data_IF_995021079066
#
_entry.id   IF_995021079066
#
_cell.length_a   1.000
_cell.length_b   1.000
_cell.length_c   1.000
_cell.angle_alpha   90.00
_cell.angle_beta   90.00
_cell.angle_gamma   90.00
#
_symmetry.space_group_name_H-M   'P 1'
#
loop_
_entity.id
_entity.type
_entity.pdbx_description
1 polymer ?
#
# COMPACT_ATOMS: atom_id res chain seq x y z
N UNK A 1 54.05 -44.63 -33.82
CA UNK A 1 54.84 -44.31 -35.29
C UNK A 1 53.26 -44.08 -36.31
N UNK A 2 52.54 -43.25 -36.51
CA UNK A 2 52.30 -42.81 -37.74
C UNK A 2 51.89 -41.18 -38.24
N UNK A 3 52.57 -40.91 -39.12
CA UNK A 3 51.86 -39.57 -39.41
C UNK A 3 50.77 -39.27 -40.32
N UNK A 4 50.00 -38.35 -39.96
CA UNK A 4 49.68 -37.57 -41.46
C UNK A 4 49.15 -36.01 -41.54
N UNK A 5 49.63 -34.86 -42.02
CA UNK A 5 49.36 -33.51 -41.90
C UNK A 5 48.20 -33.77 -42.84
N UNK A 6 47.08 -32.82 -42.25
CA UNK A 6 46.21 -32.50 -43.24
C UNK A 6 45.81 -30.40 -43.23
N UNK A 7 46.69 -29.92 -44.01
CA UNK A 7 46.11 -28.11 -44.12
C UNK A 7 45.04 -28.26 -45.02
N UNK A 8 44.25 -27.35 -44.31
CA UNK A 8 42.62 -26.89 -45.18
C UNK A 8 42.70 -25.09 -45.21
N UNK A 9 43.11 -24.32 -45.83
CA UNK A 9 43.33 -23.01 -46.51
C UNK A 9 41.40 -23.04 -46.61
N UNK A 10 41.04 -22.42 -46.39
CA UNK A 10 39.86 -21.49 -46.35
C UNK A 10 39.65 -20.39 -47.04
N UNK A 11 39.02 -19.95 -47.71
CA UNK A 11 38.99 -18.59 -48.22
C UNK A 11 37.99 -17.44 -47.90
N UNK A 12 38.70 -16.35 -48.00
CA UNK A 12 38.03 -15.35 -47.01
C UNK A 12 36.49 -15.22 -47.88
N UNK A 13 35.48 -14.87 -47.31
CA UNK A 13 33.99 -14.00 -47.69
C UNK A 13 33.70 -13.02 -46.72
N UNK A 14 34.78 -11.77 -47.06
CA UNK A 14 33.66 -10.37 -46.39
C UNK A 14 32.60 -9.51 -46.79
N UNK A 15 32.11 -10.57 -46.51
CA UNK A 15 30.34 -10.27 -46.67
C UNK A 15 29.92 -8.43 -45.49
N UNK A 16 30.23 -7.25 -46.89
CA UNK A 16 29.71 -5.77 -46.18
C UNK A 16 28.66 -5.91 -45.50
N UNK A 17 28.30 -6.39 -44.33
CA UNK A 17 27.03 -5.64 -43.57
C UNK A 17 27.26 -4.20 -43.61
N UNK A 18 26.51 -3.79 -44.79
CA UNK A 18 25.65 -2.26 -44.71
C UNK A 18 24.82 -1.92 -43.51
N UNK A 19 25.31 -1.23 -42.73
CA UNK A 19 24.87 -0.15 -41.68
C UNK A 19 23.72 0.69 -42.16
N UNK A 20 22.45 0.51 -42.39
CA UNK A 20 21.81 1.15 -42.59
C UNK A 20 20.72 1.52 -41.60
N UNK A 21 21.07 2.15 -40.29
CA UNK A 21 20.40 2.65 -39.67
C UNK A 21 20.15 3.85 -38.88
N UNK A 22 19.84 5.00 -40.09
CA UNK A 22 19.73 6.25 -39.58
C UNK A 22 18.09 6.33 -39.17
N UNK A 23 17.72 6.37 -38.40
CA UNK A 23 16.83 7.85 -38.19
C UNK A 23 15.12 7.50 -38.13
N UNK A 24 14.94 5.66 -37.89
CA UNK A 24 13.35 5.98 -37.40
C UNK A 24 13.66 6.29 -35.58
N UNK A 25 12.65 7.06 -35.59
CA UNK A 25 12.60 8.03 -34.07
C UNK A 25 11.42 6.62 -33.58
N UNK A 26 11.78 6.08 -32.33
CA UNK A 26 10.89 4.98 -31.74
C UNK A 26 9.34 5.53 -32.39
N UNK A 27 8.44 4.01 -32.47
CA UNK A 27 6.85 5.03 -32.27
C UNK A 27 7.03 5.70 -30.95
N UNK A 28 6.18 6.64 -31.35
CA UNK A 28 5.52 7.51 -29.59
C UNK A 28 4.83 6.01 -28.80
N UNK A 29 4.92 5.92 -28.13
CA UNK A 29 4.05 4.95 -27.06
C UNK A 29 2.52 5.26 -26.84
N UNK A 30 1.84 4.37 -27.51
CA UNK A 30 0.36 4.13 -27.41
C UNK A 30 0.16 4.95 -25.93
N UNK A 31 -0.63 6.25 -26.00
CA UNK A 31 -1.36 6.86 -24.73
C UNK A 31 -1.59 5.52 -23.79
N UNK A 32 -1.25 5.52 -22.63
CA UNK A 32 -1.60 4.58 -21.50
C UNK A 32 -3.06 4.38 -21.29
N UNK A 33 -3.97 3.93 -21.32
CA UNK A 33 -5.53 4.22 -21.31
C UNK A 33 -5.66 5.25 -19.67
N UNK A 34 -6.07 6.39 -19.45
CA UNK A 34 -6.23 6.80 -18.56
C UNK A 34 -7.39 6.32 -17.94
N UNK A 35 -7.54 5.92 -16.68
CA UNK A 35 -8.74 4.92 -16.02
C UNK A 35 -9.62 6.82 -15.17
N UNK A 36 -10.42 6.70 -15.47
CA UNK A 36 -11.26 7.38 -14.47
C UNK A 36 -12.15 7.27 -14.11
N UNK A 37 -12.27 7.51 -12.28
CA UNK A 37 -13.29 7.09 -11.38
C UNK A 37 -13.87 8.19 -11.10
N UNK A 38 -14.92 8.08 -10.75
CA UNK A 38 -16.17 9.04 -10.13
C UNK A 38 -16.81 8.40 -8.76
N UNK A 39 -16.48 8.68 -8.01
CA UNK A 39 -17.26 8.45 -6.31
C UNK A 39 -17.69 10.25 -5.86
N UNK A 40 -19.17 9.61 -5.10
CA UNK A 40 -19.96 10.49 -4.33
C UNK A 40 -19.82 10.63 -3.00
N UNK A 41 -19.54 11.30 -2.48
CA UNK A 41 -19.46 11.57 -1.11
C UNK A 41 -20.43 11.09 -0.13
N UNK A 42 -20.73 10.06 0.73
CA UNK A 42 -22.32 9.72 1.40
C UNK A 42 -22.45 8.06 0.99
N UNK A 43 -21.55 7.98 -0.48
CA UNK A 43 -22.30 6.48 -0.78
C UNK A 43 -21.07 5.18 -0.33
N UNK A 44 -20.03 5.95 0.36
CA UNK A 44 -19.51 4.77 0.70
C UNK A 44 -19.80 3.51 1.55
N UNK A 45 -19.46 2.46 1.78
CA UNK A 45 -19.96 1.81 3.19
C UNK A 45 -19.62 2.56 4.31
N UNK A 46 -20.40 2.39 5.32
CA UNK A 46 -20.74 3.38 6.56
C UNK A 46 -19.26 3.27 7.28
N UNK A 47 -18.75 4.33 7.25
CA UNK A 47 -17.47 3.90 7.26
C UNK A 47 -16.68 2.67 8.92
N UNK A 48 -15.95 2.06 8.86
CA UNK A 48 -15.78 0.59 9.83
C UNK A 48 -15.32 1.39 11.51
N UNK A 49 -15.36 2.95 11.21
CA UNK A 49 -14.82 3.53 12.55
C UNK A 49 -15.97 3.03 13.62
N UNK A 50 -16.49 2.46 13.59
CA UNK A 50 -17.32 2.78 14.94
C UNK A 50 -16.35 1.99 15.80
N UNK A 51 -15.78 1.62 16.22
CA UNK A 51 -15.17 1.19 17.16
C UNK A 51 -14.84 2.34 18.36
N UNK A 52 -14.90 3.76 18.07
CA UNK A 52 -14.84 4.78 18.77
C UNK A 52 -16.27 5.06 19.78
N UNK A 53 -16.91 4.20 18.80
CA UNK A 53 -18.57 4.28 19.87
C UNK A 53 -18.87 3.42 20.38
N UNK A 54 -17.77 2.41 20.37
CA UNK A 54 -17.94 1.31 21.41
C UNK A 54 -17.32 2.00 22.79
N UNK A 55 -18.09 1.41 23.90
CA UNK A 55 -17.20 1.21 25.36
C UNK A 55 -17.23 -0.12 25.57
N UNK A 56 -15.94 -0.66 25.14
CA UNK A 56 -15.46 -1.86 24.90
C UNK A 56 -15.70 -2.71 26.82
N UNK A 57 -15.31 -1.29 27.88
CA UNK A 57 -15.40 -1.93 28.85
C UNK A 57 -16.98 -2.49 29.37
N UNK A 58 -17.60 -1.52 28.98
CA UNK A 58 -19.43 -1.96 29.55
C UNK A 58 -19.70 -3.58 28.33
N UNK A 59 -19.00 -3.28 27.38
CA UNK A 59 -19.79 -3.85 26.40
C UNK A 59 -19.19 -5.77 26.91
N UNK A 60 -17.88 -5.63 27.15
CA UNK A 60 -17.25 -6.96 27.71
C UNK A 60 -17.45 -6.99 28.94
N UNK A 61 -17.88 -6.03 29.27
CA UNK A 61 -18.12 -6.06 31.27
C UNK A 61 -16.85 -7.12 32.05
N UNK A 62 -15.95 -6.13 31.71
CA UNK A 62 -14.50 -6.35 32.59
C UNK A 62 -13.96 -4.99 33.05
N UNK A 63 -13.28 -4.61 34.34
CA UNK A 63 -13.34 -3.51 34.94
C UNK A 63 -12.04 -2.99 34.49
N UNK A 64 -11.32 -2.89 32.95
CA UNK A 64 -10.24 -3.03 32.71
C UNK A 64 -10.07 -1.79 32.18
N UNK A 65 -8.99 -0.30 32.94
CA UNK A 65 -9.27 0.66 32.69
C UNK A 65 -8.67 0.92 31.54
N UNK A 66 -7.91 0.38 30.28
CA UNK A 66 -7.36 0.81 28.84
C UNK A 66 -8.56 0.36 28.10
N UNK A 67 -9.26 -0.80 28.81
CA UNK A 67 -10.63 -0.08 27.51
C UNK A 67 -11.17 0.83 27.20
N UNK A 68 -11.19 2.46 28.18
CA UNK A 68 -11.57 3.11 27.92
C UNK A 68 -11.57 4.37 26.66
N UNK A 69 -10.09 4.19 26.56
CA UNK A 69 -9.26 4.20 25.32
C UNK A 69 -9.18 3.63 24.14
N UNK A 70 -9.64 2.61 24.11
CA UNK A 70 -9.15 1.20 22.94
C UNK A 70 -9.72 1.51 21.88
N UNK A 71 -11.33 1.93 22.10
CA UNK A 71 -12.07 2.21 20.63
C UNK A 71 -11.47 3.90 19.64
N UNK A 72 -10.90 4.32 20.90
CA UNK A 72 -10.36 5.82 20.34
C UNK A 72 -9.15 5.50 19.52
N UNK A 73 -8.36 4.65 20.50
CA UNK A 73 -6.74 4.26 19.39
C UNK A 73 -7.30 3.44 18.46
N UNK A 74 -7.96 2.68 18.08
CA UNK A 74 -8.25 1.96 17.23
C UNK A 74 -8.66 2.92 15.91
N UNK A 75 -9.87 3.59 16.08
CA UNK A 75 -10.00 4.75 15.25
C UNK A 75 -9.51 5.65 14.95
N UNK A 76 -8.34 6.09 15.39
CA UNK A 76 -7.24 6.66 15.43
C UNK A 76 -6.46 6.09 14.47
N UNK A 77 -5.92 5.11 14.62
CA UNK A 77 -4.91 4.04 14.08
C UNK A 77 -5.49 3.30 12.33
N UNK A 78 -6.70 3.58 12.41
CA UNK A 78 -7.32 3.36 10.98
C UNK A 78 -7.58 4.61 10.72
N UNK A 79 -7.73 5.85 10.90
CA UNK A 79 -7.79 7.35 10.16
C UNK A 79 -6.18 7.92 9.83
N UNK A 80 -5.30 7.22 10.46
CA UNK A 80 -3.94 7.38 9.99
C UNK A 80 -3.68 6.03 9.88
N UNK A 81 -3.43 5.19 8.71
CA UNK A 81 -3.34 3.93 8.87
C UNK A 81 -1.94 3.33 9.73
N UNK A 82 -1.96 3.21 10.86
CA UNK A 82 -0.81 2.50 11.34
C UNK A 82 -1.30 1.23 12.01
N UNK A 83 -0.44 0.53 10.72
CA UNK A 83 -0.64 -1.28 11.14
C UNK A 83 -0.10 -1.83 12.55
N UNK A 84 0.86 -1.22 13.66
CA UNK A 84 1.62 -1.68 14.73
C UNK A 84 0.77 -1.32 15.83
N UNK A 85 0.15 0.50 15.30
CA UNK A 85 -1.07 0.75 16.48
C UNK A 85 -2.00 -0.44 16.70
N UNK A 86 -2.73 -0.54 15.26
CA UNK A 86 -3.84 -1.63 15.40
C UNK A 86 -3.47 -3.01 15.57
N UNK A 87 -2.15 -3.59 15.66
CA UNK A 87 -1.93 -4.95 15.79
C UNK A 87 -1.85 -4.95 17.28
N UNK A 88 -0.84 -3.78 18.33
CA UNK A 88 -1.15 -3.46 19.54
C UNK A 88 -2.64 -3.35 20.06
N UNK A 89 -3.65 -2.41 19.77
CA UNK A 89 -5.14 -2.82 19.92
C UNK A 89 -5.92 -4.29 20.01
N UNK A 90 -5.50 -4.80 19.15
CA UNK A 90 -5.93 -5.98 18.79
C UNK A 90 -5.66 -6.89 19.66
N UNK A 91 -4.34 -6.69 20.31
CA UNK A 91 -3.84 -8.26 20.95
C UNK A 91 -4.20 -7.39 22.74
N UNK A 92 -4.23 -5.97 22.87
CA UNK A 92 -5.38 -6.11 24.41
C UNK A 92 -6.77 -6.17 24.04
N UNK A 93 -7.40 -6.10 23.06
CA UNK A 93 -8.66 -6.48 22.87
C UNK A 93 -9.16 -7.94 23.42
N UNK A 94 -7.86 -8.67 22.34
CA UNK A 94 -8.01 -10.57 22.91
C UNK A 94 -7.76 -10.55 24.09
N UNK A 95 -7.17 -10.24 25.09
CA UNK A 95 -7.01 -10.38 26.57
C UNK A 95 -8.16 -10.34 27.28
N UNK A 96 -8.76 -8.93 27.13
CA UNK A 96 -10.12 -8.61 27.38
C UNK A 96 -10.88 -9.24 26.84
N UNK A 97 -11.28 -10.02 26.07
CA UNK A 97 -12.11 -10.87 25.01
C UNK A 97 -12.56 -12.51 25.72
N UNK A 98 -10.97 -12.46 26.21
CA UNK A 98 -10.36 -13.67 26.76
C UNK A 98 -10.65 -13.79 28.33
N UNK A 99 -10.58 -13.25 28.62
CA UNK A 99 -10.80 -12.68 30.34
C UNK A 99 -12.43 -12.39 30.41
N UNK A 100 -13.44 -11.87 29.29
CA UNK A 100 -14.86 -11.86 29.56
C UNK A 100 -15.44 -13.05 28.96
N UNK A 101 -14.73 -13.53 28.66
CA UNK A 101 -15.23 -15.31 27.84
C UNK A 101 -16.22 -14.87 26.83
N UNK A 102 -16.11 -13.56 26.06
CA UNK A 102 -16.93 -13.42 25.00
C UNK A 102 -16.63 -12.19 23.98
N UNK A 103 -16.79 -11.87 22.88
CA UNK A 103 -16.40 -11.02 21.80
C UNK A 103 -17.16 -10.19 22.08
N UNK A 104 -16.60 -8.81 21.61
CA UNK A 104 -17.13 -7.45 21.10
C UNK A 104 -17.59 -7.54 19.92
N UNK A 105 -18.11 -6.44 19.55
CA UNK A 105 -18.90 -6.29 18.59
C UNK A 105 -17.82 -5.84 17.53
N UNK A 106 -16.83 -5.57 17.41
CA UNK A 106 -16.05 -5.20 16.29
C UNK A 106 -14.80 -6.23 17.46
N UNK A 107 -14.34 -7.14 17.17
CA UNK A 107 -12.72 -7.90 17.09
C UNK A 107 -11.93 -8.08 18.00
N UNK A 108 -11.08 -8.89 18.31
CA UNK A 108 -9.44 -8.95 17.96
C UNK A 108 -8.94 -9.38 16.81
N UNK A 109 -9.65 -9.96 16.21
CA UNK A 109 -9.30 -10.46 15.25
C UNK A 109 -9.86 -9.77 13.62
N UNK A 110 -10.52 -8.88 13.86
CA UNK A 110 -11.23 -7.91 13.07
C UNK A 110 -10.11 -6.93 12.45
N UNK A 111 -9.92 -6.27 14.28
CA UNK A 111 -8.86 -5.32 14.06
C UNK A 111 -7.46 -6.06 13.38
N UNK A 112 -7.18 -6.65 14.15
CA UNK A 112 -5.37 -7.84 13.38
C UNK A 112 -5.60 -7.78 11.68
N UNK A 113 -6.44 -8.48 11.44
CA UNK A 113 -6.99 -8.45 10.01
C UNK A 113 -6.34 -7.22 9.36
N UNK A 114 -7.45 -6.16 9.92
CA UNK A 114 -6.77 -4.49 9.40
C UNK A 114 -5.29 -4.37 9.21
N UNK A 115 -4.77 -4.39 10.57
CA UNK A 115 -3.42 -4.20 10.85
C UNK A 115 -2.40 -4.88 9.73
N UNK A 116 -2.57 -6.78 9.64
CA UNK A 116 -2.05 -7.71 8.25
C UNK A 116 -2.32 -6.96 7.01
N UNK A 117 -3.99 -6.43 6.63
CA UNK A 117 -3.38 -5.95 5.38
C UNK A 117 -3.07 -4.92 5.14
N UNK A 118 -3.00 -3.78 6.26
CA UNK A 118 -2.02 -2.97 5.95
C UNK A 118 -0.52 -2.86 5.89
N UNK A 119 -0.44 -3.77 6.69
CA UNK A 119 1.15 -3.44 7.04
C UNK A 119 2.04 -4.48 5.92
N UNK A 120 1.03 -5.45 4.72
CA UNK A 120 1.02 -6.57 3.74
C UNK A 120 1.07 -5.49 2.53
N UNK A 121 0.35 -4.26 2.64
CA UNK A 121 0.46 -3.56 1.36
C UNK A 121 1.13 -2.51 1.74
N UNK A 122 1.72 -1.88 2.80
CA UNK A 122 2.59 -0.93 2.58
C UNK A 122 4.13 -1.48 2.41
N UNK A 123 4.31 -2.97 2.50
CA UNK A 123 5.14 -3.59 2.99
C UNK A 123 6.98 -3.41 3.66
N UNK A 124 6.31 -2.31 4.41
CA UNK A 124 7.53 -1.45 5.21
C UNK A 124 8.33 -2.68 6.20
N UNK A 125 9.61 -2.80 6.13
CA UNK A 125 10.33 -3.94 6.81
C UNK A 125 10.03 -3.60 8.31
N UNK A 126 10.10 -2.67 9.45
CA UNK A 126 10.51 -2.37 10.02
C UNK A 126 8.70 -2.31 10.57
N UNK A 127 7.70 -2.23 9.84
CA UNK A 127 6.19 -2.46 10.72
C UNK A 127 6.07 -3.61 10.49
N UNK A 128 6.35 -4.45 9.51
CA UNK A 128 5.97 -6.25 9.34
C UNK A 128 6.89 -6.87 10.72
N UNK A 129 7.90 -6.27 10.87
CA UNK A 129 8.85 -7.22 11.74
C UNK A 129 8.50 -6.50 13.46
N UNK A 130 7.89 -5.57 13.44
CA UNK A 130 7.10 -5.25 15.10
C UNK A 130 6.25 -5.46 15.09
N UNK A 131 4.79 -6.38 14.12
CA UNK A 131 3.92 -6.74 13.99
C UNK A 131 4.20 -8.31 14.47
N UNK A 132 5.32 -9.19 13.76
CA UNK A 132 5.61 -10.24 14.02
C UNK A 132 6.12 -10.63 15.45
N UNK A 133 6.24 -9.49 16.17
CA UNK A 133 6.58 -9.67 17.71
C UNK A 133 5.99 -9.68 18.70
N UNK A 134 4.60 -8.99 18.01
CA UNK A 134 3.05 -8.69 18.31
C UNK A 134 2.27 -10.02 18.38
N UNK A 135 2.22 -10.67 16.95
CA UNK A 135 1.58 -11.85 17.06
C UNK A 135 1.99 -13.40 17.81
N UNK A 136 1.14 -13.82 18.15
CA UNK A 136 1.83 -15.38 18.85
C UNK A 136 1.38 -16.50 18.10
N UNK A 137 0.64 -16.18 16.63
CA UNK A 137 0.42 -17.50 16.32
C UNK A 137 1.70 -17.60 15.30
N UNK A 138 2.38 -18.74 15.57
CA UNK A 138 4.04 -19.49 15.12
C UNK A 138 4.15 -19.11 13.53
N UNK A 139 2.79 -20.04 12.77
CA UNK A 139 3.00 -19.58 10.93
C UNK A 139 2.91 -18.32 10.53
N UNK A 140 1.89 -17.36 11.12
CA UNK A 140 1.91 -15.99 11.04
C UNK A 140 3.33 -15.10 11.41
N UNK A 141 3.81 -15.40 12.47
CA UNK A 141 4.95 -14.54 12.80
C UNK A 141 6.06 -15.21 11.86
N UNK A 142 6.10 -16.07 11.34
CA UNK A 142 7.31 -16.64 10.56
C UNK A 142 6.96 -16.13 9.35
N UNK A 143 5.75 -16.41 8.51
CA UNK A 143 5.42 -15.43 7.75
C UNK A 143 5.95 -14.21 7.38
N UNK A 144 5.37 -13.49 8.59
CA UNK A 144 5.64 -11.94 8.55
C UNK A 144 7.29 -11.45 8.88
N UNK A 145 8.26 -12.72 9.28
CA UNK A 145 9.47 -12.30 9.63
C UNK A 145 10.25 -12.26 8.43
N UNK A 146 9.63 -13.30 7.59
CA UNK A 146 10.05 -13.62 5.76
C UNK A 146 9.56 -12.35 5.40
N UNK A 147 8.85 -11.84 5.29
CA UNK A 147 8.28 -10.53 4.27
C UNK A 147 9.36 -9.71 5.06
N UNK A 148 9.39 -9.40 6.15
CA UNK A 148 9.82 -8.15 6.53
C UNK A 148 11.78 -8.29 6.17
N UNK A 149 12.01 -9.49 6.51
CA UNK A 149 13.50 -9.25 5.74
C UNK A 149 13.62 -9.32 4.15
N UNK A 150 12.59 -10.06 3.68
CA UNK A 150 12.44 -9.58 1.75
C UNK A 150 12.44 -8.40 1.55
N UNK A 151 11.46 -7.50 2.69
CA UNK A 151 11.07 -6.04 2.71
C UNK A 151 12.44 -5.26 2.81
N UNK A 152 13.12 -5.30 3.75
CA UNK A 152 14.56 -4.83 4.22
C UNK A 152 15.44 -5.08 3.07
N UNK A 153 15.44 -6.20 2.85
CA UNK A 153 16.70 -6.36 1.38
C UNK A 153 15.64 -5.66 0.15
N UNK A 154 14.79 -5.37 -0.32
CA UNK A 154 14.47 -4.18 -1.17
C UNK A 154 14.45 -2.84 -0.79
N UNK A 155 14.57 -2.04 0.22
CA UNK A 155 14.66 -1.14 0.63
C UNK A 155 16.43 -0.66 0.75
N UNK A 156 16.85 -1.77 0.95
CA UNK A 156 18.43 -1.56 0.39
C UNK A 156 18.87 -1.38 -0.10
N UNK A 157 18.33 -1.96 -1.41
CA UNK A 157 18.50 -2.07 -2.92
C UNK A 157 17.87 -0.44 -3.47
N UNK A 158 17.18 -0.52 -2.96
CA UNK A 158 16.72 1.17 -3.16
C UNK A 158 17.42 1.81 -2.91
N UNK A 159 17.31 1.79 -1.61
CA UNK A 159 18.41 3.15 -0.42
C UNK A 159 20.08 2.80 -2.13
N UNK A 160 20.68 1.96 -1.94
CA UNK A 160 22.01 1.98 -2.74
C UNK A 160 21.56 2.46 -4.47
N UNK A 161 20.60 2.35 -4.75
CA UNK A 161 20.54 2.39 -6.37
C UNK A 161 20.08 4.02 -6.70
N UNK A 162 19.33 4.71 -5.00
CA UNK A 162 19.60 6.04 -5.12
C UNK A 162 20.87 6.77 -5.04
N UNK A 163 21.61 6.08 -4.43
CA UNK A 163 22.76 6.97 -3.69
C UNK A 163 23.66 6.60 -5.12
N UNK A 164 23.38 5.71 -6.37
CA UNK A 164 24.27 5.94 -7.58
C UNK A 164 23.66 6.65 -8.94
N UNK A 165 22.58 7.65 -8.43
CA UNK A 165 21.74 8.41 -9.60
C UNK A 165 21.80 7.11 -10.60
N UNK A 166 21.57 6.02 -10.44
CA UNK A 166 21.07 4.72 -11.36
C UNK A 166 19.69 5.58 -11.38
N UNK A 167 18.97 6.69 -11.91
CA UNK A 167 17.83 6.69 -12.50
C UNK A 167 16.92 5.00 -12.48
N UNK A 168 16.69 4.90 -11.12
CA UNK A 168 15.65 3.25 -11.65
C UNK A 168 14.96 3.57 -12.84
N UNK A 169 14.38 2.95 -13.47
CA UNK A 169 13.49 2.82 -14.16
C UNK A 169 12.25 2.49 -13.58
N UNK A 170 11.78 2.31 -12.59
CA UNK A 170 10.85 1.95 -11.87
C UNK A 170 9.75 3.05 -12.61
N UNK A 171 8.50 2.41 -13.21
CA UNK A 171 7.14 2.66 -13.36
C UNK A 171 6.58 3.62 -12.36
N UNK A 172 7.00 4.98 -12.67
CA UNK A 172 6.16 6.00 -11.96
C UNK A 172 4.62 6.06 -12.40
N UNK A 173 3.91 6.02 -11.86
CA UNK A 173 2.33 6.15 -11.59
C UNK A 173 2.06 7.53 -11.51
N UNK A 174 1.12 8.47 -12.09
CA UNK A 174 0.47 9.49 -11.86
C UNK A 174 -0.94 9.79 -11.65
N UNK A 175 -1.26 9.69 -9.78
CA UNK A 175 -2.62 9.53 -9.50
C UNK A 175 -2.62 11.74 -9.40
N UNK A 176 -4.17 11.44 -10.24
CA UNK A 176 -4.65 12.61 -10.54
C UNK A 176 -5.99 12.81 -9.87
N UNK A 177 -6.20 13.65 -8.44
CA UNK A 177 -7.48 14.10 -8.06
C UNK A 177 -8.23 15.05 -8.34
N UNK A 178 -9.16 14.84 -8.07
CA UNK A 178 -10.31 16.18 -8.43
C UNK A 178 -10.99 16.21 -7.30
N UNK A 179 -11.01 17.32 -6.64
CA UNK A 179 -11.77 17.78 -5.51
C UNK A 179 -12.84 17.83 -5.59
N UNK A 180 -14.35 17.85 -5.79
CA UNK A 180 -14.78 18.89 -6.33
C UNK A 180 -16.39 19.17 -5.10
N UNK A 181 -15.87 18.73 -3.95
CA UNK A 181 -16.36 18.59 -2.53
C UNK A 181 -16.19 19.81 -1.74
N UNK A 182 -17.10 20.07 -0.70
CA UNK A 182 -16.74 21.22 0.40
C UNK A 182 -15.62 20.69 1.19
N UNK A 183 -14.78 19.62 0.97
CA UNK A 183 -13.82 18.96 1.94
C UNK A 183 -12.45 18.79 1.98
N UNK A 184 -11.66 19.02 2.30
CA UNK A 184 -10.02 18.64 2.54
C UNK A 184 -10.09 17.35 2.59
N UNK A 185 -9.23 16.58 1.61
CA UNK A 185 -8.88 15.30 1.39
C UNK A 185 -7.38 14.60 1.75
N UNK A 186 -7.63 14.03 2.64
CA UNK A 186 -6.28 13.22 2.69
C UNK A 186 -5.79 11.91 1.81
N UNK A 187 -4.98 11.92 0.52
CA UNK A 187 -4.70 11.13 -0.11
C UNK A 187 -4.10 9.99 0.43
N UNK A 188 -4.58 8.68 0.62
CA UNK A 188 -3.34 7.95 0.94
C UNK A 188 -3.09 6.83 -0.27
N UNK A 189 -2.12 6.28 -0.42
CA UNK A 189 -2.06 5.30 -1.57
C UNK A 189 -0.99 4.21 -0.58
N UNK A 190 -1.46 3.11 -1.19
CA UNK A 190 -0.96 1.89 -0.15
C UNK A 190 -0.93 1.96 0.88
N UNK A 191 -1.88 2.82 1.48
CA UNK A 191 -1.38 2.84 3.41
C UNK A 191 -1.08 3.93 3.54
N UNK A 192 0.28 4.56 2.69
CA UNK A 192 0.93 5.74 2.95
C UNK A 192 0.37 6.93 2.73
N UNK A 193 0.20 8.30 3.59
CA UNK A 193 -0.27 9.40 3.22
C UNK A 193 0.80 9.87 2.08
N UNK A 194 0.36 9.98 0.80
CA UNK A 194 1.20 10.56 -0.16
C UNK A 194 0.80 12.67 -0.14
N UNK A 195 -0.53 13.04 0.01
CA UNK A 195 -0.73 14.24 0.59
C UNK A 195 -2.23 14.99 0.48
N UNK A 196 -2.65 16.06 0.41
CA UNK A 196 -3.47 16.58 0.65
C UNK A 196 -4.53 17.31 -0.87
N UNK A 197 -5.39 17.61 -0.90
CA UNK A 197 -6.11 18.32 -1.85
C UNK A 197 -7.15 18.99 -1.14
N UNK A 198 -7.63 20.53 -0.98
CA UNK A 198 -8.42 21.13 -0.68
C UNK A 198 -9.65 20.94 -1.50
N UNK A 199 -10.65 21.62 -1.11
CA UNK A 199 -11.59 21.72 -1.66
C UNK A 199 -11.72 22.72 -2.64
N UNK A 200 -12.60 21.86 -4.10
CA UNK A 200 -12.61 22.53 -5.54
C UNK A 200 -11.18 22.24 -5.75
N UNK A 201 -9.92 21.98 -5.40
CA UNK A 201 -8.85 21.71 -6.09
C UNK A 201 -8.13 20.59 -6.66
N UNK A 202 -7.51 20.32 -7.62
CA UNK A 202 -6.19 19.22 -8.39
C UNK A 202 -5.70 19.06 -7.86
N UNK A 203 -5.02 17.72 -7.21
CA UNK A 203 -3.88 17.03 -6.93
C UNK A 203 -3.45 16.15 -7.84
N UNK A 204 -2.28 16.15 -7.84
CA UNK A 204 -1.30 15.76 -8.78
C UNK A 204 0.44 14.70 -7.52
N UNK A 205 -0.37 13.59 -7.64
CA UNK A 205 0.70 12.54 -6.67
C UNK A 205 1.55 11.73 -7.68
N UNK A 206 2.59 11.82 -7.31
CA UNK A 206 3.87 10.84 -7.82
C UNK A 206 3.66 9.15 -6.96
N UNK A 207 3.26 8.18 -7.28
CA UNK A 207 3.13 7.39 -7.11
C UNK A 207 3.76 6.06 -7.73
N UNK A 208 4.67 5.32 -6.40
CA UNK A 208 5.15 4.27 -6.59
C UNK A 208 4.88 3.39 -6.04
N UNK A 209 4.81 2.46 -7.29
CA UNK A 209 4.23 1.02 -7.14
C UNK A 209 5.02 -0.21 -6.60
N UNK A 210 5.34 -0.36 -5.08
CA UNK A 210 6.66 -1.52 -5.41
C UNK A 210 5.26 -2.78 -4.67
N UNK A 211 4.65 -2.97 -5.68
CA UNK A 211 4.04 -4.11 -5.90
C UNK A 211 3.67 -4.39 -7.28
N UNK A 212 2.88 -5.44 -7.94
CA UNK A 212 1.78 -5.57 -9.02
C UNK A 212 0.73 -5.23 -8.49
N UNK A 213 -0.15 -4.77 -7.95
CA UNK A 213 -0.94 -3.65 -7.65
C UNK A 213 -0.81 -2.01 -6.54
N UNK A 214 -1.39 -1.24 -7.59
CA UNK A 214 -1.63 -0.04 -7.38
C UNK A 214 -3.26 0.07 -6.32
N UNK A 215 -2.90 -0.11 -4.68
CA UNK A 215 -4.10 0.01 -4.03
C UNK A 215 -3.90 1.59 -3.70
N UNK A 216 -4.91 2.24 -4.61
CA UNK A 216 -5.25 3.92 -3.92
C UNK A 216 -6.78 3.70 -3.35
N UNK A 217 -6.20 3.88 -1.72
CA UNK A 217 -7.19 4.27 -0.86
C UNK A 217 -7.33 5.36 -0.38
N UNK A 218 -8.22 6.23 -0.96
CA UNK A 218 -8.41 7.47 -0.72
C UNK A 218 -9.13 7.85 0.17
N UNK A 219 -9.12 8.80 1.10
CA UNK A 219 -10.54 9.29 2.16
C UNK A 219 -10.69 10.23 2.47
N UNK A 220 -12.15 10.81 2.61
CA UNK A 220 -12.78 12.02 3.19
C UNK A 220 -13.01 12.65 4.22
N UNK A 221 -12.64 13.76 4.83
CA UNK A 221 -12.83 13.90 6.48
C UNK A 221 -14.12 15.04 6.23
N UNK A 222 -15.16 14.32 7.62
CA UNK A 222 -16.24 15.52 8.09
C UNK A 222 -16.28 15.85 9.58
N UNK A 223 -15.89 16.59 10.12
CA UNK A 223 -15.48 17.10 11.77
C UNK A 223 -14.73 16.22 12.19
N UNK A 224 -13.75 15.02 11.77
CA UNK A 224 -12.46 14.50 11.77
C UNK A 224 -13.56 12.77 11.38
N UNK A 225 -14.28 12.58 11.15
CA UNK A 225 -15.10 11.54 10.53
C UNK A 225 -14.91 10.82 9.16
N UNK A 226 -14.57 9.53 8.41
CA UNK A 226 -14.66 9.32 7.43
C UNK A 226 -15.92 9.41 6.51
N UNK A 227 -15.56 10.32 5.36
CA UNK A 227 -17.21 10.57 4.35
C UNK A 227 -17.09 10.11 2.93
N UNK A 228 -15.69 9.41 2.33
CA UNK A 228 -16.06 8.44 1.29
C UNK A 228 -14.27 7.86 1.61
N UNK A 229 -14.75 6.37 0.90
CA UNK A 229 -13.74 6.08 0.23
C UNK A 229 -13.59 5.48 -1.04
N UNK A 230 -12.62 5.43 -1.96
CA UNK A 230 -12.64 4.47 -3.25
C UNK A 230 -11.45 3.67 -2.97
N UNK A 231 -11.85 2.37 -3.19
CA UNK A 231 -10.40 1.36 -3.59
C UNK A 231 -10.36 1.30 -4.71
N UNK A 232 -9.13 1.28 -5.43
CA UNK A 232 -9.04 0.84 -7.25
C UNK A 232 -7.90 0.13 -7.13
N UNK A 233 -7.88 -1.09 -7.64
CA UNK A 233 -7.02 -2.08 -7.48
C UNK A 233 -6.56 -2.03 -9.18
N UNK A 234 -5.07 -1.92 -9.72
CA UNK A 234 -4.85 -2.61 -11.10
C UNK A 234 -3.40 -2.18 -11.38
N UNK A 235 -3.07 -2.20 -12.48
CA UNK A 235 -1.61 -1.53 -13.04
C UNK A 235 -2.23 -0.23 -14.16
N UNK A 236 -2.13 0.66 -13.85
CA UNK A 236 -2.41 1.88 -14.49
C UNK A 236 -1.51 3.13 -14.25
N UNK A 237 -0.67 3.55 -15.15
CA UNK A 237 0.02 4.61 -14.72
C UNK A 237 -0.10 5.82 -15.20
N UNK A 238 -1.55 6.11 -15.56
CA UNK A 238 -2.53 7.60 -15.53
C UNK A 238 -3.92 6.99 -14.54
N UNK A 239 -4.33 7.35 -13.24
CA UNK A 239 -5.45 7.71 -12.79
C UNK A 239 -6.08 8.98 -12.53
N UNK A 240 -7.43 9.12 -12.82
CA UNK A 240 -8.04 10.34 -12.61
C UNK A 240 -9.12 9.88 -11.27
N UNK A 241 -9.10 10.14 -10.15
CA UNK A 241 -10.21 10.05 -9.47
C UNK A 241 -11.37 11.54 -9.26
N UNK A 242 -12.24 11.31 -9.25
CA UNK A 242 -13.18 12.53 -9.17
C UNK A 242 -14.25 12.50 -8.04
N UNK A 243 -13.92 13.66 -7.44
CA UNK A 243 -15.00 13.11 -6.16
C UNK A 243 -15.91 14.32 -6.28
N UNK A 244 -17.38 13.68 -6.32
CA UNK A 244 -18.45 14.34 -6.19
C UNK A 244 -18.97 14.62 -4.86
N UNK A 245 -19.21 15.83 -4.88
CA UNK A 245 -20.39 15.62 -3.35
C UNK A 245 -21.86 15.89 -3.42
#
# INVERSE_FOLDING_TARGET
>A
MSRVLGAFVIVSALSALGIQALGQAPPAAAPSAEKVLATKVGTGEKCCFGACAINYRKELGVPLEYLDTLGARIHQARKTPDPVELALAAESLAVAEKVAGKKAAITADDVLKDALRIAKMRNVSAELAAISQIVDEGSLKKELSEMAAAAQEQEQEAKSAAARQDATRELFGTLRVVNLTHECLRIYVDGQCVGVVHEGMVGHFHVHAHGFQNHIEAYCEHGGELVSCAEIFGHHHFFTWRILG
#
